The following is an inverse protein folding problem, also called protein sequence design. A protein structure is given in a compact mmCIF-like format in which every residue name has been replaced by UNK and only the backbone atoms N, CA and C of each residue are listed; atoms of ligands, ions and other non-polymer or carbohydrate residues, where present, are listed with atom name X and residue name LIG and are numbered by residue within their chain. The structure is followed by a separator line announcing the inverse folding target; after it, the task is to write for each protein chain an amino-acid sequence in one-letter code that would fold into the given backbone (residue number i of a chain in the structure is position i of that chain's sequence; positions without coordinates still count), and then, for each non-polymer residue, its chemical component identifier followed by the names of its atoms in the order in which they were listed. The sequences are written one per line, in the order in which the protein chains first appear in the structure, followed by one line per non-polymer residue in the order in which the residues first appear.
data_IF_175200587300
#
_entry.id   IF_175200587300
#
_cell.length_a   1.000
_cell.length_b   1.000
_cell.length_c   1.000
_cell.angle_alpha   90.00
_cell.angle_beta   90.00
_cell.angle_gamma   90.00
#
_symmetry.space_group_name_H-M   'P 1'
#
loop_
_entity.id
_entity.type
_entity.pdbx_description
1 polymer ?
#
# COMPACT_ATOMS: atom_id res chain seq x y z
N UNK A 1 -6.69 -15.23 -11.12
CA UNK A 1 -5.50 -16.37 -11.92
C UNK A 1 -4.65 -15.53 -10.90
N UNK A 2 -4.33 -14.59 -11.00
CA UNK A 2 -2.26 -14.21 -10.67
C UNK A 2 -2.63 -13.93 -9.54
N UNK A 3 -3.64 -13.37 -8.55
CA UNK A 3 -3.50 -13.17 -7.51
C UNK A 3 -3.53 -15.15 -6.78
N UNK A 4 -4.08 -15.80 -6.94
CA UNK A 4 -3.74 -17.18 -6.66
C UNK A 4 -2.17 -17.85 -6.80
N UNK A 5 -2.17 -17.61 -7.83
CA UNK A 5 -0.62 -17.92 -8.28
C UNK A 5 0.58 -17.22 -7.21
N UNK A 6 0.68 -15.77 -7.54
CA UNK A 6 1.38 -14.85 -6.68
C UNK A 6 1.17 -15.46 -5.78
N UNK A 7 -0.16 -15.60 -4.50
CA UNK A 7 -0.04 -16.35 -3.07
C UNK A 7 0.97 -17.24 -3.29
N UNK A 8 0.32 -18.23 -4.00
CA UNK A 8 1.28 -19.65 -3.99
C UNK A 8 2.54 -19.68 -4.28
N UNK A 9 3.34 -18.51 -4.72
CA UNK A 9 4.86 -18.23 -5.00
C UNK A 9 4.91 -18.63 -6.54
N UNK A 10 4.18 -18.50 -7.33
CA UNK A 10 3.88 -19.32 -8.63
C UNK A 10 4.56 -17.89 -9.27
N UNK A 11 5.50 -17.15 -9.35
CA UNK A 11 5.81 -15.82 -9.66
C UNK A 11 5.47 -15.86 -11.21
N UNK A 12 6.56 -16.66 -11.81
CA UNK A 12 6.77 -16.83 -13.15
C UNK A 12 5.39 -16.63 -13.71
N UNK A 13 4.67 -17.97 -13.37
CA UNK A 13 3.19 -17.87 -14.21
C UNK A 13 2.19 -17.14 -14.13
N UNK A 14 2.55 -16.43 -12.27
CA UNK A 14 1.55 -15.09 -12.68
C UNK A 14 2.02 -14.24 -13.42
N UNK A 15 3.08 -14.06 -13.58
CA UNK A 15 3.98 -13.02 -14.91
C UNK A 15 3.30 -13.26 -15.98
N UNK A 16 3.54 -14.52 -16.52
CA UNK A 16 2.55 -14.79 -17.68
C UNK A 16 1.56 -14.31 -18.17
N UNK A 17 0.49 -14.78 -16.80
CA UNK A 17 -1.03 -14.41 -16.85
C UNK A 17 -0.80 -12.84 -16.44
N UNK A 18 -0.02 -12.05 -16.17
CA UNK A 18 -0.50 -10.25 -16.16
C UNK A 18 -0.06 -9.64 -17.08
N UNK A 19 0.79 -10.08 -18.02
CA UNK A 19 1.11 -9.50 -19.10
C UNK A 19 -0.02 -8.75 -20.18
N UNK A 20 -0.84 -9.65 -19.61
CA UNK A 20 -1.94 -8.85 -20.67
C UNK A 20 -2.86 -7.94 -20.10
N UNK A 21 -2.79 -7.58 -18.56
CA UNK A 21 -3.79 -6.80 -17.74
C UNK A 21 -2.71 -5.94 -16.40
N UNK A 22 -3.07 -4.53 -16.55
CA UNK A 22 -2.44 -3.75 -15.86
C UNK A 22 -3.17 -3.53 -14.53
N UNK A 23 -4.30 -4.11 -14.01
CA UNK A 23 -5.04 -5.21 -12.98
C UNK A 23 -4.39 -5.67 -12.51
N UNK A 24 -3.98 -6.86 -12.87
CA UNK A 24 -2.89 -7.99 -12.54
C UNK A 24 -1.45 -7.58 -12.48
N UNK A 25 -0.71 -6.59 -13.06
CA UNK A 25 0.47 -6.17 -12.61
C UNK A 25 0.77 -6.12 -10.91
N UNK A 26 -0.82 -5.13 -10.53
CA UNK A 26 -0.57 -4.26 -9.00
C UNK A 26 -0.73 -5.98 -8.30
N UNK A 27 -1.82 -6.89 -8.50
CA UNK A 27 -1.38 -7.97 -7.88
C UNK A 27 0.01 -9.09 -7.88
N UNK A 28 0.21 -9.07 -8.78
CA UNK A 28 1.73 -9.45 -9.32
C UNK A 28 2.87 -8.95 -8.65
N UNK A 29 2.56 -7.82 -7.92
CA UNK A 29 3.60 -6.68 -7.43
C UNK A 29 3.34 -6.83 -5.78
N UNK A 30 1.93 -6.65 -5.77
CA UNK A 30 2.16 -7.53 -4.05
C UNK A 30 2.72 -9.00 -3.96
N UNK A 31 2.22 -9.90 -5.07
CA UNK A 31 2.97 -11.19 -4.46
C UNK A 31 4.63 -10.84 -4.54
N UNK A 32 5.37 -10.40 -5.14
CA UNK A 32 6.93 -10.44 -5.23
C UNK A 32 6.99 -9.58 -4.14
N UNK A 33 5.83 -8.84 -3.50
CA UNK A 33 6.70 -8.25 -2.07
C UNK A 33 6.56 -9.16 -0.75
N UNK A 34 5.75 -10.36 -0.93
CA UNK A 34 5.52 -11.48 -0.07
C UNK A 34 6.74 -12.06 0.01
N UNK A 35 7.31 -12.38 -1.93
CA UNK A 35 8.25 -13.22 -1.79
C UNK A 35 10.12 -12.83 -2.06
N UNK A 36 9.84 -11.85 -1.65
CA UNK A 36 11.33 -11.18 -1.80
C UNK A 36 11.88 -10.41 -3.47
N UNK A 37 10.97 -11.54 -5.02
CA UNK A 37 11.68 -10.86 -5.95
C UNK A 37 11.64 -9.29 -6.53
N UNK A 38 12.67 -8.90 -6.15
CA UNK A 38 13.07 -7.43 -5.89
C UNK A 38 13.02 -7.28 -7.68
N UNK A 39 13.91 -7.84 -8.78
CA UNK A 39 13.98 -7.74 -9.77
C UNK A 39 12.99 -7.76 -10.75
N UNK A 40 11.78 -8.92 -10.19
CA UNK A 40 10.69 -8.62 -11.03
C UNK A 40 9.57 -7.46 -11.25
N UNK A 41 9.69 -7.09 -9.41
CA UNK A 41 9.06 -5.90 -9.02
C UNK A 41 9.52 -4.84 -9.90
N UNK A 42 10.86 -4.42 -9.91
CA UNK A 42 11.62 -3.43 -10.43
C UNK A 42 10.74 -3.24 -11.97
N UNK A 43 11.03 -4.44 -12.63
CA UNK A 43 10.68 -4.59 -14.25
C UNK A 43 9.39 -4.64 -14.36
N UNK A 44 8.22 -4.89 -13.78
CA UNK A 44 6.77 -4.86 -13.62
C UNK A 44 6.35 -3.25 -12.94
N UNK A 45 6.89 -2.73 -12.28
CA UNK A 45 6.66 -1.52 -11.94
C UNK A 45 7.07 -0.10 -12.93
N UNK A 46 8.34 -0.67 -13.43
CA UNK A 46 8.65 0.53 -14.78
C UNK A 46 7.83 0.40 -15.78
N UNK A 47 7.41 -0.91 -16.25
CA UNK A 47 6.33 -1.15 -17.31
C UNK A 47 5.01 -0.36 -17.35
N UNK A 48 4.28 -0.69 -15.51
CA UNK A 48 3.17 0.19 -15.18
C UNK A 48 3.29 1.54 -15.36
N UNK A 49 4.63 2.20 -15.18
CA UNK A 49 4.81 3.32 -14.97
C UNK A 49 4.84 4.09 -16.32
N UNK A 50 5.55 3.13 -17.59
CA UNK A 50 5.56 3.83 -18.93
C UNK A 50 3.90 3.68 -19.73
N UNK A 51 2.72 2.89 -19.40
CA UNK A 51 1.56 2.53 -19.41
C UNK A 51 0.56 3.72 -18.57
N UNK A 52 0.90 4.10 -17.44
CA UNK A 52 -0.26 5.08 -17.05
C UNK A 52 0.93 5.74 -16.36
N UNK A 53 1.16 6.59 -16.48
CA UNK A 53 2.44 7.96 -16.72
C UNK A 53 1.12 8.62 -15.27
N UNK A 54 2.05 9.22 -14.41
CA UNK A 54 0.95 10.10 -13.38
C UNK A 54 0.43 9.13 -12.39
N UNK A 55 0.51 7.32 -12.39
CA UNK A 55 -0.50 6.75 -11.68
C UNK A 55 0.80 6.72 -10.68
N UNK A 56 0.39 6.58 -8.85
CA UNK A 56 1.46 6.58 -7.88
C UNK A 56 1.22 5.06 -7.77
N UNK A 57 0.40 4.36 -7.82
CA UNK A 57 0.34 2.81 -7.39
C UNK A 57 1.50 1.92 -7.64
N UNK A 58 2.21 2.24 -9.31
CA UNK A 58 3.26 1.70 -9.33
C UNK A 58 4.69 2.29 -8.44
N UNK A 59 4.59 3.07 -7.99
CA UNK A 59 5.51 3.88 -6.79
C UNK A 59 5.63 3.22 -5.56
N UNK A 60 3.99 3.25 -5.17
CA UNK A 60 3.67 2.74 -4.04
C UNK A 60 4.16 1.07 -3.68
N UNK A 61 3.73 0.34 -4.67
CA UNK A 61 3.83 -0.96 -4.99
C UNK A 61 5.23 -1.61 -5.10
N UNK A 62 6.27 -0.94 -5.57
CA UNK A 62 7.66 -1.39 -5.60
C UNK A 62 8.39 -0.62 -4.60
N UNK A 63 7.86 0.98 -4.17
CA UNK A 63 8.56 1.10 -2.51
C UNK A 63 7.92 0.78 -1.79
N UNK A 64 7.03 -0.15 -1.37
CA UNK A 64 7.10 -1.50 -0.53
C UNK A 64 7.17 -3.16 -0.47
N UNK A 65 7.78 -3.21 -2.15
CA UNK A 65 8.70 -4.31 -2.51
C UNK A 65 10.04 -4.29 -2.03
N UNK A 66 10.87 -3.02 -2.39
CA UNK A 66 12.14 -2.34 -1.56
C UNK A 66 11.79 -2.81 -0.02
N UNK A 67 11.10 -1.71 0.83
CA UNK A 67 10.90 -1.88 2.23
C UNK A 67 11.06 -3.46 2.75
N UNK A 68 10.01 -4.35 2.05
CA UNK A 68 10.04 -5.38 2.44
C UNK A 68 11.38 -6.32 1.92
N UNK A 69 12.35 -6.30 1.29
CA UNK A 69 13.32 -6.59 1.18
C UNK A 69 14.83 -6.21 1.91
N UNK A 70 14.42 -4.87 2.92
CA UNK A 70 15.14 -4.29 3.42
C UNK A 70 16.17 -2.74 2.77
N UNK A 71 15.51 -2.73 1.62
CA UNK A 71 15.90 -1.64 0.74
C UNK A 71 15.40 -0.85 1.14
N UNK A 72 15.89 0.21 2.18
CA UNK A 72 14.74 1.39 2.49
C UNK A 72 15.29 2.59 1.12
N UNK A 73 16.24 2.68 1.02
CA UNK A 73 17.14 3.77 0.38
C UNK A 73 16.81 3.81 -0.72
N UNK A 74 16.54 2.87 -1.32
CA UNK A 74 15.41 2.47 -2.66
C UNK A 74 14.41 3.13 -2.58
N UNK A 75 13.87 2.27 -1.73
CA UNK A 75 12.29 2.46 -1.40
C UNK A 75 12.04 4.53 -0.82
N UNK A 76 12.89 5.11 -0.40
CA UNK A 76 12.76 6.52 -0.22
C UNK A 76 13.16 7.18 -1.57
N UNK A 77 13.95 6.67 -2.23
CA UNK A 77 14.51 7.21 -3.61
C UNK A 77 13.12 7.39 -4.82
N UNK A 78 12.39 6.16 -4.13
CA UNK A 78 11.01 6.20 -5.20
C UNK A 78 10.15 6.85 -4.77
N UNK A 79 9.63 7.32 -3.20
CA UNK A 79 9.23 7.97 -2.92
C UNK A 79 9.26 9.75 -3.02
N UNK A 80 10.52 9.60 -3.21
CA UNK A 80 10.67 11.11 -3.63
C UNK A 80 10.86 11.01 -4.83
N UNK A 81 11.04 10.59 -6.13
CA UNK A 81 10.53 10.54 -7.39
C UNK A 81 8.86 10.49 -7.72
N UNK A 82 8.03 10.21 -6.65
CA UNK A 82 7.06 10.35 -6.91
C UNK A 82 6.25 11.27 -6.51
N UNK A 83 7.05 12.06 -5.04
CA UNK A 83 6.69 12.87 -4.93
C UNK A 83 7.08 14.78 -5.72
N UNK A 84 8.53 14.55 -6.32
CA UNK A 84 8.11 15.63 -7.53
C UNK A 84 8.00 15.62 -8.70
N UNK A 85 7.20 13.87 -8.99
CA UNK A 85 6.15 14.18 -9.68
C UNK A 85 4.71 14.91 -9.45
N UNK A 86 4.40 15.37 -8.17
CA UNK A 86 3.18 15.42 -7.99
C UNK A 86 2.43 14.69 -7.86
N UNK A 87 2.93 13.60 -7.33
CA UNK A 87 1.75 12.30 -7.30
C UNK A 87 1.94 11.92 -5.38
N UNK A 88 0.50 11.86 -4.95
CA UNK A 88 0.61 11.43 -3.29
C UNK A 88 -0.46 10.26 -3.68
N UNK A 89 0.03 9.14 -2.13
CA UNK A 89 -1.10 7.92 -2.08
C UNK A 89 -2.47 8.69 -1.52
N UNK A 90 -3.36 8.80 -2.00
CA UNK A 90 -4.47 9.03 -1.00
C UNK A 90 -4.54 8.51 0.45
N UNK A 91 -4.75 9.24 1.27
CA UNK A 91 -5.00 9.05 2.56
C UNK A 91 -6.50 7.54 2.79
N UNK A 92 -5.64 7.13 3.49
CA UNK A 92 -6.81 5.84 4.09
C UNK A 92 -7.96 6.24 4.96
N UNK A 93 -9.10 5.76 4.24
CA UNK A 93 -10.34 6.71 4.96
C UNK A 93 -11.51 5.08 5.42
N UNK A 94 -12.08 5.40 6.23
CA UNK A 94 -12.74 4.76 6.91
C UNK A 94 -14.23 5.45 7.24
N UNK A 95 -15.03 4.76 7.36
CA UNK A 95 -16.37 5.60 8.18
C UNK A 95 -17.25 4.29 8.83
N UNK A 96 -18.39 5.25 9.82
CA UNK A 96 -19.24 4.20 10.73
C UNK A 96 -20.49 5.15 10.67
N UNK A 97 -21.18 4.65 10.16
CA UNK A 97 -23.19 4.83 10.19
C UNK A 97 -23.69 5.03 11.51
N UNK A 98 -23.83 5.43 12.37
CA UNK A 98 -24.98 5.44 13.96
C UNK A 98 -25.96 6.13 13.58
N UNK A 99 -27.38 5.25 13.48
CA UNK A 99 -28.62 6.75 13.52
C UNK A 99 -28.84 7.32 12.42
N UNK A 100 -28.40 6.95 11.59
CA UNK A 100 -28.62 7.91 10.46
C UNK A 100 -27.46 8.73 9.98
N UNK A 101 -26.28 8.79 11.02
CA UNK A 101 -25.55 9.68 10.79
C UNK A 101 -23.87 9.07 10.52
N UNK A 102 -23.58 9.36 9.10
CA UNK A 102 -21.92 9.52 8.69
C UNK A 102 -21.07 9.92 9.18
N UNK A 103 -20.05 9.04 10.40
CA UNK A 103 -18.54 9.63 10.35
C UNK A 103 -17.43 9.49 9.66
N UNK A 104 -16.58 9.94 9.33
CA UNK A 104 -15.64 9.67 8.41
C UNK A 104 -14.35 9.96 9.52
N UNK A 105 -13.38 8.64 8.89
CA UNK A 105 -11.89 8.77 9.94
C UNK A 105 -10.92 8.80 8.77
N UNK A 106 -10.21 10.06 8.71
CA UNK A 106 -9.54 9.85 7.59
C UNK A 106 -7.56 10.38 7.81
N UNK A 107 -6.85 9.16 7.89
CA UNK A 107 -5.54 8.69 8.24
C UNK A 107 -4.70 10.23 7.67
N UNK A 108 -3.97 10.39 8.94
CA UNK A 108 -3.32 11.41 9.24
C UNK A 108 -4.09 12.80 9.30
N UNK A 109 -5.36 12.55 9.15
CA UNK A 109 -6.40 13.86 9.72
C UNK A 109 -6.98 13.89 11.10
N UNK A 110 -6.33 14.70 11.94
CA UNK A 110 -7.52 14.49 13.28
C UNK A 110 -8.15 15.53 13.57
N UNK A 111 -8.97 16.22 12.18
CA UNK A 111 -9.86 17.18 12.54
C UNK A 111 -11.44 16.72 12.32
N UNK A 112 -11.69 15.38 11.73
CA UNK A 112 -12.45 14.83 11.74
C UNK A 112 -13.49 14.21 12.60
N UNK A 113 -12.55 14.20 14.02
CA UNK A 113 -13.32 13.71 15.44
C UNK A 113 -13.64 15.05 16.15
N UNK A 114 -14.44 15.89 15.30
CA UNK A 114 -15.21 16.86 16.51
C UNK A 114 -15.84 15.93 17.52
N UNK A 115 -15.06 16.21 18.83
CA UNK A 115 -16.17 16.48 19.91
C UNK A 115 -16.45 15.37 20.76
N UNK A 116 -16.17 14.51 20.79
CA UNK A 116 -16.76 13.21 21.74
C UNK A 116 -15.45 12.96 22.85
N UNK A 117 -15.02 12.76 23.82
CA UNK A 117 -13.99 12.52 24.68
C UNK A 117 -13.77 11.24 24.88
N UNK A 118 -15.12 10.58 24.95
CA UNK A 118 -14.90 9.16 24.85
C UNK A 118 -14.26 8.75 24.16
N UNK A 119 -14.72 8.74 22.59
CA UNK A 119 -13.96 8.06 21.08
C UNK A 119 -12.83 8.55 21.07
N UNK A 120 -12.03 9.54 21.57
CA UNK A 120 -10.48 9.75 21.35
C UNK A 120 -9.74 8.97 22.68
N UNK A 121 -10.83 9.14 23.85
CA UNK A 121 -9.97 8.15 24.77
C UNK A 121 -9.94 6.85 23.95
N UNK A 122 -11.40 6.10 23.66
CA UNK A 122 -11.36 4.52 23.31
C UNK A 122 -10.51 4.44 22.06
N UNK A 123 -10.20 5.14 21.19
CA UNK A 123 -9.45 5.30 20.02
C UNK A 123 -7.98 5.50 20.30
N UNK A 124 -7.35 6.52 22.04
CA UNK A 124 -5.86 6.25 22.30
C UNK A 124 -5.42 5.27 22.89
N UNK A 125 -6.93 4.44 23.60
CA UNK A 125 -6.79 3.04 24.14
C UNK A 125 -6.19 1.84 23.42
N UNK A 126 -7.46 1.81 22.37
CA UNK A 126 -7.17 0.79 20.86
C UNK A 126 -5.58 1.05 20.64
N UNK A 127 -5.26 2.46 20.16
CA UNK A 127 -3.68 2.35 19.95
C UNK A 127 -2.80 2.38 20.62
N UNK A 128 -2.52 2.16 21.72
CA UNK A 128 -1.96 2.00 23.06
C UNK A 128 -2.16 0.07 22.85
N UNK A 129 -2.78 -0.20 22.83
CA UNK A 129 -2.83 -1.70 22.71
C UNK A 129 -2.29 -2.81 21.40
N UNK A 130 -2.84 -1.96 20.45
CA UNK A 130 -1.97 -2.03 19.01
C UNK A 130 -0.65 -2.11 18.72
N UNK A 131 0.11 -0.75 19.48
CA UNK A 131 1.31 -0.69 19.40
C UNK A 131 2.36 -1.69 20.61
N UNK A 132 1.17 -2.26 21.82
CA UNK A 132 1.68 -3.02 22.48
C UNK A 132 2.08 -4.43 22.21
N UNK A 133 1.23 -4.61 21.16
CA UNK A 133 1.15 -6.29 20.46
C UNK A 133 1.68 -6.30 19.30
N UNK A 134 2.52 -5.21 18.63
CA UNK A 134 3.42 -5.20 17.27
C UNK A 134 4.68 -4.17 17.08
N UNK A 135 5.58 -5.15 17.25
CA UNK A 135 6.92 -4.87 17.01
C UNK A 135 7.31 -5.45 15.72
N UNK A 136 6.05 -5.69 14.85
CA UNK A 136 6.62 -6.04 13.37
C UNK A 136 6.16 -5.04 12.51
N UNK A 137 6.68 -3.89 12.37
CA UNK A 137 6.71 -3.22 10.89
C UNK A 137 7.94 -2.57 11.27
N UNK A 138 9.11 -3.14 11.26
CA UNK A 138 10.24 -2.60 11.54
C UNK A 138 10.94 -3.29 9.91
#
# INVERSE_FOLDING_TARGET
MVDLLGRAGYLSEARDWASNMISSCEALLGACSVHGEVAMAASVGEGMKSVQPGNETSYVLQSNVYCASGQWEQAELLRKAMAEEGLKKPPGCSWIEVGNKLTSFVAGNCQAVSCNGELRETLYSLENEMRNFGRCWL
#
